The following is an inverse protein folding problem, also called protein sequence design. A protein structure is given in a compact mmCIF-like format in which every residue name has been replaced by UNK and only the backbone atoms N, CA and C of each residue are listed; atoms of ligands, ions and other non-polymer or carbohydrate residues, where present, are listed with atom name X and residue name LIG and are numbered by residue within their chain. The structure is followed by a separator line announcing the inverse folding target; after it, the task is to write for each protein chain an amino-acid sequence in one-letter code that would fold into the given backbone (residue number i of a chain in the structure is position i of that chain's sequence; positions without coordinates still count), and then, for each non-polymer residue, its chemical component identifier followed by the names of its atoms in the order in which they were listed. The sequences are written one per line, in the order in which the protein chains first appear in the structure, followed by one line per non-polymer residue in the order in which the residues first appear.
data_IF_774194589723
#
_entry.id   IF_774194589723
#
_cell.length_a   1.000
_cell.length_b   1.000
_cell.length_c   1.000
_cell.angle_alpha   90.00
_cell.angle_beta   90.00
_cell.angle_gamma   90.00
#
_symmetry.space_group_name_H-M   'P 1'
#
loop_
_entity.id
_entity.type
_entity.pdbx_description
1 polymer ?
#
# COMPACT_ATOMS: atom_id res chain seq x y z
N UNK A 1 -39.89 -49.98 -37.37
CA UNK A 1 -38.93 -49.71 -36.49
C UNK A 1 -38.62 -48.36 -36.60
N UNK A 2 -38.93 -47.25 -35.40
CA UNK A 2 -38.60 -46.22 -35.61
C UNK A 2 -37.32 -45.55 -34.60
N UNK A 3 -36.45 -45.33 -34.68
CA UNK A 3 -35.01 -45.47 -33.84
C UNK A 3 -35.20 -43.56 -33.41
N UNK A 4 -35.85 -43.24 -32.48
CA UNK A 4 -35.31 -42.05 -31.97
C UNK A 4 -33.73 -41.25 -31.34
N UNK A 5 -33.64 -41.08 -32.45
CA UNK A 5 -32.23 -40.24 -32.23
C UNK A 5 -32.69 -39.03 -31.18
N UNK A 6 -32.36 -39.10 -29.44
CA UNK A 6 -32.23 -37.79 -28.48
C UNK A 6 -31.22 -37.04 -28.87
N UNK A 7 -30.91 -36.00 -29.44
CA UNK A 7 -30.06 -35.04 -29.82
C UNK A 7 -29.50 -34.59 -28.62
N UNK A 8 -28.70 -34.75 -27.57
CA UNK A 8 -28.41 -34.05 -25.94
C UNK A 8 -27.80 -32.78 -26.99
N UNK A 9 -28.55 -31.27 -26.45
CA UNK A 9 -27.56 -30.62 -26.40
C UNK A 9 -27.24 -29.94 -25.29
N UNK A 10 -25.86 -30.29 -25.22
CA UNK A 10 -24.97 -29.81 -24.40
C UNK A 10 -24.75 -28.35 -24.05
N UNK A 11 -25.67 -27.43 -23.24
CA UNK A 11 -26.11 -26.68 -23.01
C UNK A 11 -24.42 -25.73 -22.31
N UNK A 12 -23.40 -25.51 -22.53
CA UNK A 12 -22.49 -24.66 -21.92
C UNK A 12 -22.69 -23.82 -21.34
N UNK A 13 -22.73 -24.21 -20.33
CA UNK A 13 -22.95 -22.59 -19.50
C UNK A 13 -21.70 -21.78 -19.40
N UNK A 14 -21.86 -20.76 -19.66
CA UNK A 14 -19.94 -20.55 -19.62
C UNK A 14 -19.87 -20.26 -18.00
N UNK A 15 -18.89 -20.84 -17.78
CA UNK A 15 -17.88 -21.17 -16.46
C UNK A 15 -17.81 -19.69 -15.91
N UNK A 16 -18.58 -18.77 -14.80
CA UNK A 16 -18.41 -17.70 -14.44
C UNK A 16 -16.83 -17.59 -14.01
N UNK A 17 -15.58 -17.21 -14.62
CA UNK A 17 -14.21 -16.16 -14.35
C UNK A 17 -14.20 -16.33 -12.94
N UNK A 18 -12.92 -17.50 -12.19
CA UNK A 18 -13.01 -16.43 -10.97
C UNK A 18 -12.77 -15.24 -10.86
N UNK A 19 -13.18 -14.75 -9.84
CA UNK A 19 -13.05 -12.90 -9.44
C UNK A 19 -12.00 -13.32 -7.96
N UNK A 20 -11.31 -12.32 -7.86
CA UNK A 20 -10.04 -12.34 -6.47
C UNK A 20 -10.28 -10.56 -6.14
N UNK A 21 -10.13 -10.95 -4.77
CA UNK A 21 -10.44 -9.47 -4.21
C UNK A 21 -8.72 -8.99 -3.99
N UNK A 22 -8.37 -7.99 -4.45
CA UNK A 22 -7.25 -7.11 -4.45
C UNK A 22 -7.26 -6.33 -3.20
N UNK A 23 -6.97 -6.49 -1.87
CA UNK A 23 -7.23 -5.32 -0.98
C UNK A 23 -6.42 -4.23 -0.61
N UNK A 24 -6.84 -3.16 -0.64
CA UNK A 24 -5.88 -2.12 -0.40
C UNK A 24 -6.24 -1.12 0.84
N UNK A 25 -5.60 -0.88 1.59
CA UNK A 25 -5.58 0.00 3.03
C UNK A 25 -5.55 1.40 2.94
N UNK A 26 -4.38 1.88 1.68
CA UNK A 26 -4.18 3.18 1.81
C UNK A 26 -5.15 3.90 1.03
N UNK A 27 -6.20 4.34 2.28
CA UNK A 27 -7.35 5.72 1.66
C UNK A 27 -6.63 6.68 2.02
N UNK A 28 -5.52 6.79 0.92
CA UNK A 28 -4.64 8.29 0.62
C UNK A 28 -4.31 8.63 -0.70
N UNK A 29 -4.16 9.74 -1.22
CA UNK A 29 -2.75 9.80 -2.66
C UNK A 29 -1.87 9.21 -2.16
N UNK A 30 -0.97 8.66 -3.32
CA UNK A 30 -1.91 8.70 -4.73
C UNK A 30 -2.59 7.12 -5.14
N UNK A 31 -2.96 6.40 -3.77
CA UNK A 31 -3.01 5.35 -4.01
C UNK A 31 -5.05 5.21 -4.18
N UNK A 32 -5.56 6.33 -3.23
CA UNK A 32 -6.36 6.71 -3.57
C UNK A 32 -6.93 8.11 -3.56
N UNK A 33 -7.09 8.58 -4.89
CA UNK A 33 -7.46 9.81 -5.25
C UNK A 33 -8.87 10.38 -5.01
N UNK A 34 -10.13 9.78 -4.89
CA UNK A 34 -11.43 9.91 -4.93
C UNK A 34 -12.15 8.92 -5.78
N UNK A 35 -13.14 8.59 -6.10
CA UNK A 35 -13.99 8.27 -7.08
C UNK A 35 -13.77 7.60 -8.56
N UNK A 36 -13.30 6.50 -8.16
CA UNK A 36 -12.94 5.36 -9.44
C UNK A 36 -11.42 6.21 -9.57
N UNK A 37 -10.51 6.83 -8.94
CA UNK A 37 -9.29 6.98 -8.97
C UNK A 37 -8.40 6.97 -8.27
N UNK A 38 -6.93 6.56 -8.58
CA UNK A 38 -6.06 6.41 -7.87
C UNK A 38 -5.20 5.20 -8.61
N UNK A 39 -3.82 4.93 -7.83
CA UNK A 39 -2.83 4.20 -8.43
C UNK A 39 -3.13 2.52 -8.04
N UNK A 40 -4.10 2.29 -7.08
CA UNK A 40 -4.77 1.12 -6.57
C UNK A 40 -6.08 0.98 -8.21
N UNK A 41 -6.35 1.46 -8.60
CA UNK A 41 -7.35 1.11 -9.49
C UNK A 41 -6.66 1.32 -11.17
N UNK A 42 -5.76 1.59 -11.09
CA UNK A 42 -4.49 1.86 -12.30
C UNK A 42 -3.62 0.36 -11.83
N UNK A 43 -3.37 -0.18 -10.83
CA UNK A 43 -3.47 -1.30 -10.93
C UNK A 43 -3.79 -2.87 -11.26
N UNK A 44 -4.94 -2.78 -10.61
CA UNK A 44 -6.22 -3.55 -10.85
C UNK A 44 -6.49 -3.85 -12.06
N UNK A 45 -6.46 -2.84 -13.00
CA UNK A 45 -6.68 -2.80 -14.53
C UNK A 45 -5.49 -3.29 -15.22
N UNK A 46 -3.70 -2.78 -14.95
CA UNK A 46 -3.08 -3.37 -15.41
C UNK A 46 -2.96 -5.08 -15.21
N UNK A 47 -3.50 -4.88 -13.67
CA UNK A 47 -3.56 -6.86 -13.49
C UNK A 47 -4.22 -7.35 -14.45
N UNK A 48 -5.48 -6.84 -14.50
CA UNK A 48 -6.51 -7.21 -15.25
C UNK A 48 -6.05 -7.31 -17.45
N UNK A 49 -5.67 -6.72 -17.50
CA UNK A 49 -4.94 -6.76 -19.22
C UNK A 49 -4.11 -7.76 -19.12
N UNK A 50 -3.51 -7.59 -18.02
CA UNK A 50 -1.93 -8.84 -18.28
C UNK A 50 -2.26 -10.38 -17.73
N UNK A 51 -3.55 -10.27 -17.12
CA UNK A 51 -3.98 -11.62 -16.63
C UNK A 51 -5.24 -12.20 -17.68
N UNK A 52 -5.13 -11.26 -18.68
CA UNK A 52 -6.41 -11.65 -19.69
C UNK A 52 -7.50 -11.63 -19.30
N UNK A 53 -7.70 -11.06 -17.65
CA UNK A 53 -9.37 -10.87 -17.37
C UNK A 53 -9.43 -11.96 -16.93
N UNK A 54 -9.09 -13.48 -16.66
CA UNK A 54 -8.77 -14.18 -15.56
C UNK A 54 -7.60 -14.97 -14.81
N UNK A 55 -7.62 -14.92 -13.83
CA UNK A 55 -8.83 -14.45 -13.14
C UNK A 55 -8.74 -12.84 -12.96
N UNK A 56 -9.91 -12.54 -12.69
CA UNK A 56 -10.87 -11.20 -12.60
C UNK A 56 -9.97 -10.77 -11.40
N UNK A 57 -9.62 -9.23 -11.43
CA UNK A 57 -9.15 -8.68 -10.30
C UNK A 57 -10.01 -7.30 -9.96
N UNK A 58 -10.62 -7.54 -8.46
CA UNK A 58 -11.46 -6.44 -8.36
C UNK A 58 -10.76 -5.84 -6.86
N UNK A 59 -10.63 -4.30 -6.83
CA UNK A 59 -9.83 -3.50 -6.13
C UNK A 59 -11.19 -3.69 -4.98
N UNK A 60 -10.89 -3.92 -3.59
CA UNK A 60 -11.26 -3.70 -2.17
C UNK A 60 -10.95 -2.85 -1.82
N UNK A 61 -11.23 -1.55 -1.21
CA UNK A 61 -10.78 -0.68 -0.28
C UNK A 61 -11.15 -0.59 1.29
N UNK A 62 -10.41 -1.37 2.25
CA UNK A 62 -10.96 -1.38 3.76
C UNK A 62 -10.05 -0.79 4.26
N UNK A 63 -10.05 -0.36 5.70
CA UNK A 63 -9.19 -0.01 6.93
C UNK A 63 -7.72 -1.03 7.06
N UNK A 64 -6.84 -0.82 7.74
CA UNK A 64 -5.91 -1.38 8.45
C UNK A 64 -6.42 -2.77 8.94
N UNK A 65 -7.18 -1.98 9.92
CA UNK A 65 -7.94 -3.51 11.25
C UNK A 65 -9.20 -4.39 10.27
N UNK A 66 -9.59 -3.65 9.28
CA UNK A 66 -10.76 -4.79 8.65
C UNK A 66 -9.40 -5.69 7.80
N UNK A 67 -8.63 -5.37 7.12
CA UNK A 67 -7.75 -6.45 6.68
C UNK A 67 -7.31 -7.03 7.11
N UNK A 68 -6.67 -6.83 8.66
CA UNK A 68 -6.54 -7.68 9.23
C UNK A 68 -6.90 -8.92 10.00
N UNK A 69 -8.59 -8.49 10.16
CA UNK A 69 -9.44 -9.12 9.95
C UNK A 69 -9.83 -10.53 9.18
N UNK A 70 -9.99 -9.70 7.83
CA UNK A 70 -10.05 -10.47 6.83
C UNK A 70 -8.68 -11.95 6.27
N UNK A 71 -7.41 -11.39 6.58
CA UNK A 71 -6.25 -12.09 6.94
C UNK A 71 -6.19 -13.30 7.74
N UNK A 72 -6.96 -12.72 9.10
CA UNK A 72 -7.06 -13.66 10.08
C UNK A 72 -7.95 -15.47 10.05
N UNK A 73 -9.16 -15.19 8.90
CA UNK A 73 -9.74 -15.84 8.41
C UNK A 73 -8.34 -17.46 7.32
N UNK A 74 -8.60 -18.90 8.19
CA UNK A 74 -8.12 -19.46 7.41
C UNK A 74 -8.43 -19.36 5.79
N UNK A 75 -9.49 -19.56 5.43
CA UNK A 75 -10.16 -19.49 4.00
C UNK A 75 -9.60 -18.35 3.31
N UNK A 76 -8.68 -17.08 4.12
CA UNK A 76 -8.80 -15.82 2.92
C UNK A 76 -7.75 -16.39 1.32
N UNK A 77 -8.14 -15.79 0.80
CA UNK A 77 -8.13 -16.61 -0.80
C UNK A 77 -7.44 -14.75 -1.89
N UNK A 78 -7.58 -13.75 -1.19
CA UNK A 78 -7.31 -12.18 -1.72
C UNK A 78 -5.95 -12.07 -1.57
N UNK A 79 -5.60 -10.52 -2.55
CA UNK A 79 -4.34 -10.20 -2.78
C UNK A 79 -4.27 -8.86 -2.06
N UNK A 80 -3.44 -9.30 -1.58
CA UNK A 80 -3.20 -7.61 -0.86
C UNK A 80 -1.86 -6.34 -1.26
N UNK A 81 -2.21 -5.41 -1.78
CA UNK A 81 -1.60 -4.54 -2.65
C UNK A 81 -0.61 -3.50 -2.04
N UNK A 82 0.36 -3.12 -2.60
CA UNK A 82 1.20 -1.83 -2.29
C UNK A 82 2.00 -1.99 -0.70
N UNK A 83 1.82 -3.60 -0.37
CA UNK A 83 2.25 -3.74 1.08
C UNK A 83 3.96 -4.22 0.93
N UNK A 84 4.53 -4.15 2.02
CA UNK A 84 6.06 -4.62 2.67
C UNK A 84 5.95 -5.83 3.59
N UNK A 85 6.69 -6.90 3.16
CA UNK A 85 6.97 -7.68 4.29
C UNK A 85 6.91 -8.03 5.74
N UNK A 86 7.77 -6.50 6.11
CA UNK A 86 7.93 -6.10 7.58
C UNK A 86 6.99 -5.79 8.12
N UNK A 87 6.53 -4.99 7.43
CA UNK A 87 3.98 -4.17 7.65
C UNK A 87 3.73 -5.18 8.18
N UNK A 88 3.90 -6.80 7.40
CA UNK A 88 2.77 -7.69 7.20
C UNK A 88 3.19 -8.87 8.28
N UNK A 89 3.89 -8.35 8.89
CA UNK A 89 4.47 -9.72 9.93
C UNK A 89 5.18 -10.41 9.13
N UNK A 90 5.90 -10.40 8.23
CA UNK A 90 6.68 -11.55 7.40
C UNK A 90 8.00 -11.00 6.96
N UNK A 91 8.94 -10.66 7.77
CA UNK A 91 10.28 -9.84 7.52
C UNK A 91 11.12 -10.99 6.33
N UNK A 92 10.90 -12.47 7.06
CA UNK A 92 11.73 -13.80 5.99
C UNK A 92 10.70 -13.91 4.79
N UNK A 93 9.75 -13.55 4.86
CA UNK A 93 8.74 -14.33 3.61
C UNK A 93 8.35 -15.28 3.87
N UNK A 94 8.10 -16.19 4.70
CA UNK A 94 7.82 -17.26 5.33
C UNK A 94 6.25 -18.03 5.06
N UNK A 95 5.76 -16.72 5.37
CA UNK A 95 4.22 -16.79 6.33
C UNK A 95 3.14 -16.26 4.68
N UNK A 96 3.40 -15.94 3.55
CA UNK A 96 2.87 -15.39 2.25
C UNK A 96 4.04 -15.52 1.08
N UNK A 97 3.32 -15.38 0.24
CA UNK A 97 3.73 -15.32 -0.92
C UNK A 97 3.90 -13.71 -1.71
N UNK A 98 4.95 -12.94 -2.47
CA UNK A 98 5.61 -12.09 -2.34
C UNK A 98 5.66 -11.65 -3.80
N UNK A 99 4.70 -11.13 -4.44
CA UNK A 99 5.19 -10.61 -6.03
C UNK A 99 7.29 -9.60 -5.77
N UNK A 100 7.25 -9.73 -7.12
CA UNK A 100 8.74 -8.73 -7.10
C UNK A 100 8.22 -7.27 -7.02
N UNK A 101 9.23 -6.83 -6.53
CA UNK A 101 8.64 -4.66 -6.46
C UNK A 101 7.50 -4.47 -7.91
N UNK A 102 6.56 -4.09 -7.26
CA UNK A 102 5.88 -3.43 -8.07
C UNK A 102 6.02 -1.79 -8.24
N UNK A 103 6.77 -1.18 -6.91
CA UNK A 103 6.97 0.09 -6.53
C UNK A 103 8.18 0.19 -5.72
N UNK A 104 9.33 1.25 -6.02
CA UNK A 104 10.18 1.63 -4.72
C UNK A 104 9.27 3.23 -4.47
N UNK A 105 9.88 3.01 -2.50
CA UNK A 105 9.05 4.61 -2.29
C UNK A 105 9.95 4.42 -0.89
N UNK A 106 9.70 5.73 -0.40
CA UNK A 106 10.63 6.33 0.81
C UNK A 106 9.29 6.22 2.17
N UNK A 107 10.10 6.50 3.74
CA UNK A 107 9.14 7.31 4.49
C UNK A 107 9.79 8.49 4.53
N UNK A 108 9.40 9.53 4.75
CA UNK A 108 9.95 10.83 4.71
C UNK A 108 9.49 11.06 6.12
N UNK A 109 10.56 11.43 7.04
CA UNK A 109 10.06 12.46 8.02
C UNK A 109 9.87 13.91 7.60
N UNK A 110 9.24 14.22 8.53
CA UNK A 110 8.13 15.47 8.17
C UNK A 110 7.67 15.75 9.95
N UNK A 111 8.69 17.19 10.33
CA UNK A 111 8.10 18.06 11.27
C UNK A 111 7.97 19.42 10.77
N UNK A 112 7.36 20.40 12.21
CA UNK A 112 6.81 21.80 11.92
C UNK A 112 7.89 22.31 11.48
N UNK A 113 7.85 23.22 10.60
CA UNK A 113 8.75 24.36 9.79
C UNK A 113 9.64 25.44 11.10
N UNK A 114 8.67 25.82 11.93
CA UNK A 114 8.86 26.51 13.39
C UNK A 114 10.16 25.56 13.61
N UNK A 115 9.96 24.09 14.00
CA UNK A 115 10.69 23.14 14.87
C UNK A 115 11.13 22.23 13.66
N UNK A 116 12.41 22.23 12.98
CA UNK A 116 12.91 21.85 12.09
C UNK A 116 13.54 20.67 13.04
N UNK A 117 13.63 19.14 12.16
CA UNK A 117 13.89 18.36 12.49
C UNK A 117 14.36 17.32 11.83
N UNK A 118 15.75 17.22 11.76
CA UNK A 118 16.39 16.65 10.47
C UNK A 118 16.96 15.10 10.86
N UNK A 119 15.87 14.04 10.51
CA UNK A 119 16.77 12.83 10.72
C UNK A 119 18.19 12.05 10.19
N UNK A 120 19.07 11.59 11.95
CA UNK A 120 20.51 11.08 11.23
C UNK A 120 20.32 9.82 11.69
N UNK A 121 18.89 9.70 11.86
CA UNK A 121 19.09 7.84 12.57
C UNK A 121 18.11 7.77 13.76
N UNK A 122 17.59 6.72 14.25
CA UNK A 122 17.14 6.75 15.48
C UNK A 122 16.96 7.67 16.91
N UNK A 123 18.32 7.79 16.77
CA UNK A 123 18.89 9.14 18.40
C UNK A 123 18.25 9.84 17.68
N UNK A 124 18.23 10.54 16.69
CA UNK A 124 17.67 11.89 16.23
C UNK A 124 16.03 12.32 16.91
N UNK A 125 15.72 10.90 17.17
CA UNK A 125 13.87 10.99 17.65
C UNK A 125 13.87 10.79 18.93
N UNK A 126 15.02 10.56 19.96
CA UNK A 126 14.66 10.36 21.25
C UNK A 126 13.90 11.64 21.77
N UNK A 127 13.02 11.60 22.96
CA UNK A 127 12.29 11.90 23.78
C UNK A 127 11.02 13.48 23.10
N UNK A 128 10.94 12.55 21.42
CA UNK A 128 9.87 13.16 20.33
C UNK A 128 8.54 13.01 20.93
N UNK A 129 7.80 13.71 20.23
CA UNK A 129 6.41 12.92 20.19
C UNK A 129 6.27 12.47 18.99
N UNK A 130 6.41 11.20 18.12
CA UNK A 130 5.65 10.47 17.02
C UNK A 130 4.29 9.79 16.59
N UNK A 131 3.82 10.93 15.85
CA UNK A 131 2.32 10.83 14.81
C UNK A 131 2.17 9.45 14.18
N UNK A 132 1.84 8.18 14.94
CA UNK A 132 1.60 7.00 14.03
C UNK A 132 0.12 6.79 13.38
N UNK A 133 0.11 5.84 12.47
CA UNK A 133 -1.46 5.71 12.07
C UNK A 133 -2.05 4.75 12.71
N UNK A 134 -3.02 4.31 13.04
CA UNK A 134 -3.41 3.26 14.40
C UNK A 134 -2.93 1.90 12.89
N UNK A 135 -2.77 0.96 13.68
CA UNK A 135 -2.50 -0.33 12.86
C UNK A 135 -1.08 -0.09 12.22
N UNK A 136 -0.68 0.77 11.82
CA UNK A 136 0.61 0.73 11.07
C UNK A 136 2.20 0.20 12.22
N UNK A 137 2.86 -0.19 11.37
CA UNK A 137 3.96 -0.72 11.67
C UNK A 137 5.36 0.53 11.31
N UNK A 138 5.92 0.60 11.99
CA UNK A 138 7.12 1.60 11.93
C UNK A 138 8.41 0.76 12.52
N UNK A 139 8.94 0.69 11.64
CA UNK A 139 10.42 0.16 11.65
C UNK A 139 11.38 0.95 12.27
N UNK A 140 12.16 0.40 13.73
CA UNK A 140 13.02 1.17 14.13
C UNK A 140 12.11 2.03 15.31
N UNK A 141 11.01 2.28 14.97
CA UNK A 141 10.50 3.66 15.87
C UNK A 141 9.33 3.10 17.12
N UNK A 142 8.62 1.76 16.38
CA UNK A 142 7.81 0.76 17.42
C UNK A 142 8.95 0.73 18.66
N UNK A 143 9.93 -0.16 18.25
CA UNK A 143 10.84 -0.72 19.28
C UNK A 143 11.93 0.96 20.14
N UNK A 144 11.79 1.30 19.23
CA UNK A 144 12.41 2.84 20.34
C UNK A 144 11.37 3.34 21.27
N UNK A 145 9.55 3.51 20.92
CA UNK A 145 8.60 3.51 22.10
C UNK A 145 8.33 2.66 22.59
N UNK A 146 8.70 1.06 22.50
CA UNK A 146 8.26 -0.05 23.00
C UNK A 146 9.67 0.32 24.52
N UNK A 147 10.66 0.65 23.95
CA UNK A 147 11.62 1.17 24.86
C UNK A 147 11.79 1.99 25.80
N UNK A 148 10.40 3.15 25.52
CA UNK A 148 10.46 5.01 26.12
C UNK A 148 11.70 6.03 25.56
N UNK A 149 12.14 5.45 24.49
CA UNK A 149 13.07 6.04 23.86
C UNK A 149 12.47 7.48 23.31
N UNK A 150 10.96 7.42 22.91
CA UNK A 150 9.68 8.40 22.47
C UNK A 150 8.38 7.91 22.51
N UNK A 151 7.90 8.84 22.69
CA UNK A 151 6.31 8.86 22.81
C UNK A 151 5.65 8.40 21.11
N UNK A 152 4.99 7.52 21.46
CA UNK A 152 4.46 6.93 19.87
C UNK A 152 2.43 7.42 20.64
N UNK A 153 2.27 8.43 19.14
CA UNK A 153 0.52 9.07 19.46
C UNK A 153 0.29 8.70 18.11
N UNK A 154 -1.05 7.60 17.92
CA UNK A 154 -1.31 7.30 16.59
C UNK A 154 -2.50 8.13 16.67
N UNK A 155 -3.02 8.29 15.09
CA UNK A 155 -4.27 8.98 14.67
C UNK A 155 -4.32 7.77 13.34
N UNK A 156 -6.33 8.42 13.03
CA UNK A 156 -6.96 7.43 11.96
C UNK A 156 -6.22 7.67 11.12
N UNK A 157 -5.84 8.78 10.47
CA UNK A 157 -5.42 9.20 9.13
C UNK A 157 -3.73 10.07 9.44
N UNK A 158 -2.86 9.57 8.35
CA UNK A 158 -1.76 11.10 7.97
C UNK A 158 -2.16 12.30 7.74
N UNK A 159 -3.25 12.49 7.25
CA UNK A 159 -3.34 14.10 7.47
C UNK A 159 -3.98 14.76 8.85
N UNK A 160 -4.26 13.98 9.25
CA UNK A 160 -4.97 13.83 11.08
C UNK A 160 -3.11 14.24 11.79
N UNK A 161 -2.15 13.30 11.78
CA UNK A 161 -0.99 13.58 12.08
C UNK A 161 -0.39 14.68 11.12
N UNK A 162 -0.24 15.34 10.32
CA UNK A 162 -0.20 16.80 9.75
C UNK A 162 -0.75 18.06 9.97
N UNK A 163 -1.86 17.38 10.90
CA UNK A 163 -2.78 18.60 11.16
C UNK A 163 -2.48 18.87 12.72
N UNK A 164 -1.33 17.84 13.33
CA UNK A 164 -1.55 17.89 14.43
C UNK A 164 0.28 18.45 14.89
N UNK A 165 0.78 18.01 13.49
CA UNK A 165 2.59 18.77 13.73
C UNK A 165 2.03 20.25 13.32
N UNK A 166 0.87 20.61 12.63
CA UNK A 166 0.98 22.22 12.89
C UNK A 166 0.86 22.82 13.45
N UNK A 167 -0.07 22.01 14.56
CA UNK A 167 -0.01 22.36 16.07
C UNK A 167 0.49 22.35 16.87
N UNK A 168 1.42 21.84 16.89
CA UNK A 168 2.67 21.74 17.63
C UNK A 168 2.27 20.56 18.42
N UNK A 169 1.16 19.74 18.58
CA UNK A 169 0.43 18.63 19.34
C UNK A 169 1.41 17.30 19.51
N UNK A 170 2.54 17.02 18.24
CA UNK A 170 3.10 16.16 17.80
C UNK A 170 4.48 16.57 16.82
N UNK A 171 5.80 16.38 17.26
CA UNK A 171 6.92 16.96 16.79
C UNK A 171 7.41 15.79 15.35
N UNK A 172 6.88 14.36 14.78
CA UNK A 172 7.39 14.09 14.41
C UNK A 172 6.51 13.33 13.42
N UNK A 173 5.81 13.22 12.10
CA UNK A 173 5.55 12.12 11.83
C UNK A 173 6.20 11.56 10.45
N UNK A 174 5.68 10.34 10.17
CA UNK A 174 6.56 9.62 8.66
C UNK A 174 5.55 9.84 7.57
N UNK A 175 5.67 10.63 6.40
CA UNK A 175 4.49 9.92 5.14
C UNK A 175 5.56 9.55 4.00
N UNK A 176 4.34 8.70 3.57
CA UNK A 176 5.30 7.86 2.00
C UNK A 176 5.92 9.44 0.75
N UNK A 177 6.51 8.93 0.55
CA UNK A 177 7.58 9.77 -0.43
C UNK A 177 6.57 10.17 -1.56
N UNK A 178 5.87 8.99 -2.38
CA UNK A 178 4.87 8.50 -2.98
C UNK A 178 3.58 9.93 -2.48
N UNK A 179 3.46 9.88 -1.43
CA UNK A 179 1.71 10.48 -0.96
C UNK A 179 2.51 12.09 -0.39
N UNK A 180 3.97 12.84 -0.43
CA UNK A 180 4.27 13.43 -0.08
C UNK A 180 3.45 14.55 -1.07
N UNK A 181 3.55 15.20 -2.22
CA UNK A 181 3.43 16.28 -2.66
C UNK A 181 2.11 16.17 -2.41
N UNK A 182 1.51 15.35 -2.52
CA UNK A 182 -0.13 15.73 -2.25
C UNK A 182 -0.94 16.22 -1.07
N UNK A 183 0.27 16.32 -0.14
CA UNK A 183 -0.20 16.94 1.01
C UNK A 183 0.36 18.64 1.06
N UNK A 184 2.22 18.51 0.92
CA UNK A 184 2.74 19.47 0.78
C UNK A 184 2.40 20.86 0.28
N UNK A 185 1.63 20.29 -0.94
CA UNK A 185 1.31 21.17 -2.44
C UNK A 185 0.28 22.13 -1.78
N UNK A 186 -1.04 21.35 -0.86
CA UNK A 186 -1.75 22.12 -0.46
C UNK A 186 -2.05 23.52 0.84
N UNK A 187 -2.49 24.18 -0.28
CA UNK A 187 -2.63 25.59 0.71
C UNK A 187 -2.16 25.61 2.24
N UNK A 188 -3.20 24.40 2.95
CA UNK A 188 -3.42 24.12 4.12
C UNK A 188 -1.83 24.10 4.43
N UNK A 189 -1.35 23.36 4.12
CA UNK A 189 0.56 22.98 4.80
C UNK A 189 1.47 23.31 4.06
N UNK A 190 0.86 24.35 2.83
CA UNK A 190 2.48 25.47 2.45
C UNK A 190 3.27 26.35 3.30
N UNK A 191 4.36 25.88 3.27
CA UNK A 191 5.37 26.76 4.22
C UNK A 191 5.09 26.58 5.60
N UNK A 192 4.69 25.21 6.14
CA UNK A 192 3.92 25.17 7.51
C UNK A 192 5.34 23.55 7.86
N UNK A 193 5.86 23.02 6.77
CA UNK A 193 6.15 21.39 7.24
C UNK A 193 7.75 21.83 6.82
N UNK A 194 8.73 20.89 7.60
CA UNK A 194 9.95 20.74 7.03
C UNK A 194 9.59 19.32 6.76
N UNK A 195 10.50 18.98 5.66
CA UNK A 195 11.31 17.31 5.65
C UNK A 195 12.42 17.61 5.61
N UNK A 196 12.45 16.64 6.08
CA UNK A 196 14.20 15.81 6.24
C UNK A 196 14.75 15.95 5.04
N UNK A 197 16.19 16.42 4.89
CA UNK A 197 16.29 15.99 4.12
C UNK A 197 17.11 14.33 3.52
N UNK A 198 17.12 13.63 4.67
CA UNK A 198 17.41 12.26 4.84
C UNK A 198 16.09 11.48 5.34
N UNK A 199 15.77 10.69 4.02
CA UNK A 199 14.59 9.55 4.72
C UNK A 199 14.75 8.62 5.64
N UNK A 200 13.80 8.22 6.27
CA UNK A 200 14.08 7.55 7.32
C UNK A 200 14.10 6.05 7.43
N UNK A 201 13.50 5.25 5.66
CA UNK A 201 13.60 4.23 5.39
C UNK A 201 13.40 4.88 3.82
N UNK A 202 14.02 3.80 3.23
CA UNK A 202 13.73 2.68 1.91
C UNK A 202 13.12 1.76 1.69
N UNK A 203 12.05 1.55 1.22
CA UNK A 203 11.55 0.23 1.23
C UNK A 203 10.91 -0.29 -0.73
N UNK A 204 10.42 -1.32 -0.78
CA UNK A 204 9.79 -1.89 -1.86
C UNK A 204 8.34 -1.94 -1.38
N UNK A 205 7.22 -2.11 -2.12
CA UNK A 205 5.97 -2.52 -2.53
C UNK A 205 5.88 -3.62 -2.84
N UNK A 206 5.02 -4.05 -2.60
CA UNK A 206 4.53 -5.80 -3.44
C UNK A 206 3.49 -6.27 -3.49
N UNK A 207 2.79 -7.10 -4.25
CA UNK A 207 1.36 -7.95 -3.82
C UNK A 207 1.80 -8.90 -2.92
N UNK A 208 1.10 -9.17 -1.80
CA UNK A 208 1.03 -9.93 -1.15
C UNK A 208 -0.26 -11.05 -1.07
N UNK A 209 0.10 -12.31 -1.72
CA UNK A 209 -0.67 -13.74 -2.14
C UNK A 209 -0.62 -14.49 -0.49
N UNK A 210 -1.35 -15.33 -0.12
CA UNK A 210 -1.63 -16.80 0.71
C UNK A 210 -1.16 -17.61 0.25
N UNK A 211 -0.46 -18.44 0.74
CA UNK A 211 -0.05 -19.98 0.12
C UNK A 211 -0.97 -20.36 -0.82
N UNK A 212 -2.39 -20.66 -0.56
CA UNK A 212 -3.48 -21.44 -1.38
C UNK A 212 -3.47 -20.35 -2.93
N UNK A 213 -2.71 -19.13 -3.11
CA UNK A 213 -2.50 -18.84 -4.46
C UNK A 213 -1.55 -18.71 -5.07
N UNK A 214 -0.87 -19.79 -4.67
CA UNK A 214 0.61 -20.23 -5.35
C UNK A 214 0.29 -20.57 -7.01
N UNK A 215 -0.89 -20.65 -7.24
CA UNK A 215 -1.33 -20.93 -8.96
C UNK A 215 -1.24 -19.62 -9.62
N UNK A 216 -0.90 -18.52 -8.84
CA UNK A 216 -1.46 -17.01 -9.44
C UNK A 216 0.50 -16.80 -9.19
N UNK A 217 1.50 -16.95 -8.21
CA UNK A 217 2.41 -16.51 -7.95
C UNK A 217 3.59 -16.16 -9.39
N UNK A 218 3.57 -17.15 -9.95
CA UNK A 218 4.60 -17.05 -11.43
C UNK A 218 4.19 -15.88 -11.93
N UNK A 219 2.86 -15.58 -12.47
CA UNK A 219 2.12 -14.75 -13.50
C UNK A 219 2.48 -13.38 -12.56
N UNK A 220 2.22 -13.32 -11.15
CA UNK A 220 2.25 -12.02 -11.02
C UNK A 220 3.78 -11.97 -10.70
N UNK A 221 4.99 -12.46 -10.28
CA UNK A 221 6.24 -11.98 -10.49
C UNK A 221 6.39 -11.68 -11.75
N UNK A 222 6.00 -12.35 -12.91
CA UNK A 222 6.20 -12.10 -14.60
C UNK A 222 5.81 -10.82 -14.80
N UNK A 223 4.31 -10.04 -14.38
CA UNK A 223 4.05 -9.10 -14.39
C UNK A 223 4.56 -7.88 -13.68
N UNK A 224 4.93 -8.07 -12.38
CA UNK A 224 5.69 -7.10 -11.93
C UNK A 224 7.18 -6.86 -12.66
N UNK A 225 8.14 -7.68 -13.15
CA UNK A 225 8.67 -7.34 -13.71
C UNK A 225 9.18 -6.75 -15.07
N UNK A 226 7.70 -7.42 -15.75
CA UNK A 226 7.09 -6.37 -17.27
C UNK A 226 7.07 -4.68 -16.43
N UNK A 227 6.42 -4.58 -15.42
CA UNK A 227 5.62 -3.38 -15.08
C UNK A 227 7.07 -2.22 -14.55
N UNK A 228 8.61 -3.22 -14.02
CA UNK A 228 9.21 -2.69 -14.04
C UNK A 228 9.90 -1.57 -15.33
N UNK A 229 9.75 -2.44 -16.51
CA UNK A 229 9.98 -2.15 -17.46
C UNK A 229 9.30 -1.37 -18.72
N UNK A 230 7.53 -1.33 -18.30
CA UNK A 230 6.88 -0.74 -18.90
C UNK A 230 6.77 0.49 -19.03
N UNK A 231 6.89 1.42 -20.14
CA UNK A 231 7.05 3.00 -20.37
C UNK A 231 5.31 3.55 -19.47
N UNK A 232 4.28 2.52 -20.06
CA UNK A 232 3.16 2.98 -19.66
C UNK A 232 2.68 2.93 -18.44
N UNK A 233 3.42 2.10 -17.90
CA UNK A 233 2.94 2.01 -16.03
C UNK A 233 4.09 3.31 -15.20
N UNK A 234 4.85 3.35 -16.06
CA UNK A 234 5.81 4.43 -15.88
C UNK A 234 5.41 5.80 -15.55
N UNK A 235 4.60 6.01 -16.85
CA UNK A 235 3.49 6.83 -17.46
C UNK A 235 2.50 7.28 -16.05
N UNK A 236 1.77 6.21 -15.62
CA UNK A 236 1.02 6.39 -14.62
C UNK A 236 1.29 6.36 -13.83
N UNK A 237 2.51 5.87 -12.80
CA UNK A 237 3.16 6.45 -11.75
C UNK A 237 3.63 8.21 -11.85
N UNK A 238 4.19 8.50 -12.90
CA UNK A 238 4.20 9.53 -13.22
C UNK A 238 3.15 10.66 -12.83
N UNK A 239 2.21 10.41 -13.69
CA UNK A 239 0.83 11.28 -13.53
C UNK A 239 -0.01 11.26 -11.81
N UNK A 240 0.51 10.37 -10.97
CA UNK A 240 0.28 9.97 -9.65
C UNK A 240 1.28 11.07 -8.97
N UNK A 241 2.60 11.39 -9.59
CA UNK A 241 3.39 11.63 -8.57
C UNK A 241 3.09 13.44 -8.32
N UNK A 242 2.68 13.70 -7.08
CA UNK A 242 1.96 15.79 -7.25
C UNK A 242 3.63 16.31 -8.34
N UNK A 243 3.01 17.21 -8.79
CA UNK A 243 4.01 18.51 -9.67
C UNK A 243 4.58 18.83 -8.65
N UNK A 244 6.05 18.82 -8.67
CA UNK A 244 6.65 19.31 -7.70
C UNK A 244 7.05 20.76 -7.57
#
# INVERSE_FOLDING_TARGET
MRVWFWLWLLLSVPAKGETIRLYDYHQHPPFNTGVDAGLSRELVKYLNEKLGGEPRIELWLVNRARLALEMSDPAFNGLVAWVNPAWMGDPQRERYLWSFPIMRDTNELISNSEHPITYRGPDSLKGLVFGGVEGYRYQGIDDAAGRGELVRQDAKRVKTNLDLLVRGRIDVTLVSGSSLSFFIDSEHYRGKLFISPFPQSSYTRHILLPKSRADLHGRLNDIAEQMDKDPRWHKVLESYRGTP
#
